data_IF_714484778765
#
_entry.id   IF_714484778765
#
_cell.length_a   1.000
_cell.length_b   1.000
_cell.length_c   1.000
_cell.angle_alpha   90.00
_cell.angle_beta   90.00
_cell.angle_gamma   90.00
#
_symmetry.space_group_name_H-M   'P 1'
#
loop_
_entity.id
_entity.type
_entity.pdbx_description
1 polymer ?
#
# COMPACT_ATOMS: atom_id res chain seq x y z
N UNK A 1 -20.96 -0.46 -2.72
CA UNK A 1 -20.17 -1.71 -2.19
C UNK A 1 -19.29 -1.21 -0.45
N UNK A 2 -19.28 -1.62 0.16
CA UNK A 2 -18.65 -1.18 2.05
C UNK A 2 -17.56 -2.32 1.33
N UNK A 3 -15.90 -1.64 1.69
CA UNK A 3 -14.69 -2.53 1.85
C UNK A 3 -14.71 -2.63 3.61
N UNK A 4 -14.52 -3.86 4.01
CA UNK A 4 -14.31 -4.21 5.21
C UNK A 4 -12.58 -4.78 5.25
N UNK A 5 -12.06 -5.28 4.73
CA UNK A 5 -10.71 -5.82 4.78
C UNK A 5 -9.39 -4.85 5.65
N UNK A 6 -9.62 -3.75 4.99
CA UNK A 6 -8.72 -2.96 5.13
C UNK A 6 -8.54 -2.17 6.66
N UNK A 7 -8.00 -2.35 7.60
CA UNK A 7 -8.31 -1.63 8.22
C UNK A 7 -7.94 0.19 8.49
N UNK A 8 -7.30 0.55 7.41
CA UNK A 8 -6.99 1.78 6.89
C UNK A 8 -7.25 2.19 5.60
N UNK A 9 -7.45 2.58 5.48
CA UNK A 9 -8.18 3.52 4.47
C UNK A 9 -7.21 3.61 3.01
N UNK A 10 -5.64 4.33 3.80
CA UNK A 10 -5.20 4.09 2.52
C UNK A 10 -4.96 2.75 2.15
N UNK A 11 -4.60 1.69 2.21
CA UNK A 11 -4.58 0.18 1.73
C UNK A 11 -5.54 -0.18 0.62
N UNK A 12 -6.97 0.47 0.98
CA UNK A 12 -7.56 0.52 -0.55
C UNK A 12 -7.62 1.67 -1.73
N UNK A 13 -7.48 2.68 -0.96
CA UNK A 13 -7.32 3.88 -1.75
C UNK A 13 -7.37 4.04 -3.35
N UNK A 14 -5.63 3.40 -3.19
CA UNK A 14 -5.28 3.24 -4.80
C UNK A 14 -6.19 2.64 -5.59
N UNK A 15 -6.28 1.31 -5.01
CA UNK A 15 -7.03 0.30 -5.66
C UNK A 15 -8.67 0.80 -5.94
N UNK A 16 -9.30 1.79 -5.30
CA UNK A 16 -11.04 2.23 -5.86
C UNK A 16 -10.60 3.33 -6.62
N UNK A 17 -10.14 4.10 -6.32
CA UNK A 17 -9.53 5.42 -7.43
C UNK A 17 -9.19 4.68 -8.40
N UNK A 18 -7.92 4.06 -8.94
CA UNK A 18 -7.51 3.61 -10.18
C UNK A 18 -8.15 2.34 -10.93
N UNK A 19 -9.61 2.06 -9.96
CA UNK A 19 -9.68 0.24 -10.44
C UNK A 19 -11.39 0.70 -10.63
N UNK A 20 -12.11 0.86 -9.21
CA UNK A 20 -13.24 0.91 -8.89
C UNK A 20 -14.05 1.95 -9.10
N UNK A 21 -13.41 3.09 -9.62
CA UNK A 21 -13.99 4.33 -10.23
C UNK A 21 -14.48 5.04 -8.64
N UNK A 22 -13.85 5.19 -7.64
CA UNK A 22 -14.34 5.39 -6.14
C UNK A 22 -15.74 5.27 -5.81
N UNK A 23 -16.02 3.86 -6.16
CA UNK A 23 -16.95 3.42 -5.81
C UNK A 23 -17.38 2.51 -4.10
N UNK A 24 -15.95 2.21 -3.70
CA UNK A 24 -16.41 1.66 -2.86
C UNK A 24 -15.71 2.44 -1.62
N UNK A 25 -16.96 2.17 -0.44
CA UNK A 25 -17.40 2.96 0.10
C UNK A 25 -16.33 2.71 1.96
N UNK A 26 -15.33 3.55 2.37
CA UNK A 26 -14.56 3.16 3.36
C UNK A 26 -15.01 3.96 4.54
N UNK A 27 -14.72 3.59 5.77
CA UNK A 27 -14.38 4.26 7.18
C UNK A 27 -13.21 5.18 6.75
N UNK A 28 -12.79 6.44 7.13
CA UNK A 28 -12.03 7.19 7.44
C UNK A 28 -11.56 6.72 8.63
N UNK A 29 -10.04 6.72 8.62
CA UNK A 29 -9.49 6.21 9.72
C UNK A 29 -8.79 7.27 10.67
N UNK A 30 -8.44 6.81 11.99
CA UNK A 30 -8.38 8.00 12.69
C UNK A 30 -6.93 8.82 13.15
N UNK A 31 -5.80 7.64 12.22
CA UNK A 31 -4.56 8.27 11.67
C UNK A 31 -4.60 8.30 9.98
N UNK A 32 -5.57 9.36 9.20
CA UNK A 32 -5.91 9.03 8.51
C UNK A 32 -4.97 10.01 7.31
N UNK A 33 -4.41 11.03 8.11
CA UNK A 33 -3.14 11.47 7.64
C UNK A 33 -1.68 11.00 7.38
N UNK A 34 -1.85 9.72 7.89
CA UNK A 34 -0.66 9.03 7.53
C UNK A 34 -1.06 7.85 6.37
N UNK A 35 0.37 7.21 5.60
CA UNK A 35 -0.14 6.00 4.85
C UNK A 35 0.15 4.77 5.13
N UNK A 36 -0.71 3.96 5.48
CA UNK A 36 -0.11 2.96 5.44
C UNK A 36 0.69 1.80 4.41
N UNK A 37 0.52 2.53 3.05
CA UNK A 37 1.37 2.24 1.71
C UNK A 37 2.83 2.66 2.15
N UNK A 38 3.65 2.19 2.33
CA UNK A 38 5.30 2.95 2.01
C UNK A 38 6.25 2.55 1.17
N UNK A 39 7.14 2.99 -0.21
CA UNK A 39 8.17 3.17 -0.30
C UNK A 39 9.42 2.41 0.37
N UNK A 40 9.91 1.46 0.32
CA UNK A 40 11.63 1.12 0.58
C UNK A 40 12.39 1.16 -0.21
N UNK A 41 13.09 1.75 -0.44
CA UNK A 41 13.60 2.13 -1.79
C UNK A 41 14.85 1.39 -1.48
N UNK A 42 15.35 0.67 -2.08
CA UNK A 42 16.46 -0.42 -2.35
C UNK A 42 17.80 -0.12 -3.83
N UNK A 43 18.36 1.57 -3.04
CA UNK A 43 19.22 2.13 -4.25
C UNK A 43 20.18 1.22 -4.87
N UNK A 44 20.81 0.23 -3.80
CA UNK A 44 21.84 -0.49 -4.55
C UNK A 44 21.08 -1.68 -5.09
N UNK A 45 19.99 -1.91 -5.04
CA UNK A 45 19.34 -3.03 -5.71
C UNK A 45 19.78 -3.26 -7.80
N UNK A 46 19.71 -4.52 -7.77
CA UNK A 46 20.26 -4.75 -9.21
C UNK A 46 19.35 -6.03 -9.75
N UNK A 47 18.44 -5.60 -10.53
CA UNK A 47 17.60 -6.50 -11.24
C UNK A 47 18.53 -7.52 -12.21
N UNK A 48 19.14 -8.89 -12.07
CA UNK A 48 20.14 -9.28 -12.87
C UNK A 48 19.42 -10.25 -14.31
N UNK A 49 18.38 -9.47 -15.00
CA UNK A 49 17.96 -9.11 -16.26
C UNK A 49 18.45 -10.24 -17.43
N UNK A 50 18.26 -11.29 -17.46
CA UNK A 50 18.77 -12.14 -18.15
C UNK A 50 19.28 -13.51 -17.80
N UNK A 51 19.56 -13.45 -17.01
CA UNK A 51 20.16 -14.06 -15.99
C UNK A 51 19.15 -15.20 -14.70
N UNK A 52 19.24 -14.88 -13.34
CA UNK A 52 18.70 -15.25 -12.54
C UNK A 52 17.08 -14.86 -12.64
N UNK A 53 17.12 -13.56 -12.79
CA UNK A 53 15.52 -12.68 -13.25
C UNK A 53 15.04 -12.62 -11.76
N UNK A 54 16.20 -12.49 -10.59
CA UNK A 54 16.26 -11.78 -9.18
C UNK A 54 16.88 -10.64 -9.22
N UNK A 55 16.32 -9.75 -8.17
CA UNK A 55 16.81 -8.75 -7.03
C UNK A 55 17.39 -9.41 -6.04
N UNK A 56 18.23 -9.68 -5.71
CA UNK A 56 19.13 -10.30 -4.53
C UNK A 56 19.09 -9.27 -3.49
N UNK A 57 19.35 -8.12 -3.58
CA UNK A 57 19.21 -7.30 -2.90
C UNK A 57 18.36 -6.81 -1.78
N UNK A 58 17.07 -6.71 -3.11
CA UNK A 58 15.48 -6.21 -2.23
C UNK A 58 15.11 -7.33 -1.52
N UNK A 59 15.26 -8.74 -2.07
CA UNK A 59 15.02 -10.06 -1.00
C UNK A 59 15.57 -9.95 -0.05
N UNK A 60 16.95 -9.70 0.46
CA UNK A 60 17.64 -9.74 1.56
C UNK A 60 16.96 -8.85 2.48
N UNK A 61 17.00 -7.71 2.14
CA UNK A 61 16.30 -6.35 2.51
C UNK A 61 14.74 -6.76 3.22
N UNK A 62 14.33 -7.15 2.44
CA UNK A 62 12.54 -7.54 2.94
C UNK A 62 12.93 -9.33 3.91
N UNK A 63 13.93 -9.87 3.49
CA UNK A 63 13.85 -10.73 4.30
C UNK A 63 14.40 -10.40 6.14
N UNK A 64 15.34 -9.15 6.25
CA UNK A 64 15.86 -8.77 7.20
C UNK A 64 14.39 -7.88 7.70
N UNK A 65 13.71 -7.64 7.29
CA UNK A 65 12.34 -6.47 7.59
C UNK A 65 11.53 -8.04 8.45
N UNK A 66 11.41 -9.13 7.96
CA UNK A 66 10.61 -10.23 8.18
C UNK A 66 10.79 -10.30 9.46
N UNK A 67 12.46 -10.51 9.51
CA UNK A 67 13.35 -11.45 10.84
C UNK A 67 13.04 -10.12 11.87
N UNK A 68 13.25 -9.03 11.76
CA UNK A 68 13.21 -7.91 12.46
C UNK A 68 11.61 -7.87 13.46
N UNK A 69 11.10 -7.56 12.53
CA UNK A 69 9.23 -7.91 12.97
C UNK A 69 9.05 -9.01 13.31
N UNK A 70 9.71 -10.64 13.56
CA UNK A 70 8.92 -11.26 14.37
C UNK A 70 10.15 -11.78 15.50
N UNK A 71 11.21 -10.62 15.52
CA UNK A 71 11.54 -10.21 17.29
C UNK A 71 11.41 -9.54 17.38
N UNK A 72 10.46 -8.39 17.55
CA UNK A 72 9.54 -7.01 17.68
C UNK A 72 8.90 -7.85 18.26
N UNK A 73 8.80 -7.73 19.48
CA UNK A 73 7.29 -8.21 20.94
C UNK A 73 6.11 -6.98 20.30
N UNK A 74 6.19 -6.04 19.96
CA UNK A 74 5.45 -5.05 19.05
C UNK A 74 4.40 -5.52 17.79
N UNK A 75 5.70 -6.12 16.83
CA UNK A 75 5.08 -6.21 15.47
C UNK A 75 5.01 -8.17 15.60
N UNK A 76 5.71 -9.00 16.41
CA UNK A 76 5.55 -10.20 16.12
C UNK A 76 4.35 -10.98 15.98
N UNK A 77 3.34 -10.24 16.56
CA UNK A 77 1.49 -10.81 16.77
C UNK A 77 0.69 -10.30 15.42
N UNK A 78 1.59 -9.32 14.22
CA UNK A 78 0.78 -9.13 12.92
C UNK A 78 1.43 -10.36 12.11
N UNK A 79 0.36 -10.67 11.37
CA UNK A 79 0.69 -11.77 10.69
C UNK A 79 1.34 -11.20 9.40
N UNK A 80 2.39 -11.93 8.70
CA UNK A 80 2.94 -11.14 7.64
C UNK A 80 2.55 -12.33 6.01
N UNK A 81 2.88 -11.61 4.62
CA UNK A 81 2.53 -11.97 3.47
C UNK A 81 3.65 -11.51 2.71
N UNK A 82 4.71 -12.57 2.07
CA UNK A 82 5.49 -11.67 1.14
C UNK A 82 4.72 -11.86 -0.24
N UNK A 83 5.02 -10.91 -1.17
CA UNK A 83 4.34 -11.00 -2.62
C UNK A 83 5.15 -10.44 -3.36
N UNK A 84 5.77 -10.99 -4.53
CA UNK A 84 6.12 -10.55 -5.44
C UNK A 84 5.76 -10.42 -7.26
N UNK A 85 6.59 -10.28 -7.84
CA UNK A 85 6.18 -10.28 -9.70
C UNK A 85 6.42 -11.49 -10.17
N UNK A 86 7.50 -12.59 -9.82
CA UNK A 86 7.66 -13.78 -10.30
C UNK A 86 8.48 -14.44 -9.50
N UNK A 87 8.11 -15.96 -10.14
CA UNK A 87 8.58 -16.89 -9.63
C UNK A 87 9.45 -16.82 -9.34
N UNK A 88 10.53 -16.57 -9.76
CA UNK A 88 12.05 -16.69 -9.84
C UNK A 88 12.44 -15.62 -8.74
N UNK A 89 11.97 -14.68 -8.36
CA UNK A 89 11.98 -13.79 -6.93
C UNK A 89 11.22 -14.49 -5.69
N UNK A 90 10.14 -15.24 -5.94
CA UNK A 90 9.70 -16.04 -4.72
C UNK A 90 10.12 -17.00 -4.32
N UNK A 91 10.77 -17.97 -5.71
CA UNK A 91 11.86 -19.22 -4.89
C UNK A 91 12.85 -18.69 -4.59
N UNK A 92 13.67 -17.62 -4.58
CA UNK A 92 14.77 -17.62 -3.82
C UNK A 92 14.27 -16.64 -2.39
N UNK A 93 13.22 -15.43 -2.42
CA UNK A 93 13.00 -15.14 -1.25
C UNK A 93 12.70 -16.46 0.06
N UNK A 94 12.06 -17.09 -0.61
CA UNK A 94 11.76 -18.21 0.10
C UNK A 94 13.25 -19.50 0.85
N UNK A 95 13.90 -19.23 -0.42
CA UNK A 95 15.25 -19.85 0.34
C UNK A 95 15.85 -18.99 1.29
N UNK A 96 16.19 -18.11 1.12
CA UNK A 96 16.44 -16.82 1.97
C UNK A 96 16.21 -16.75 3.44
N UNK A 97 14.35 -16.53 3.13
CA UNK A 97 13.82 -16.70 4.31
C UNK A 97 13.93 -18.23 5.35
N UNK A 98 13.73 -19.41 4.62
CA UNK A 98 14.26 -19.99 5.16
C UNK A 98 15.37 -20.40 6.18
N UNK A 99 16.50 -19.85 5.54
CA UNK A 99 17.72 -19.57 5.93
C UNK A 99 17.86 -19.09 6.91
N UNK A 100 17.31 -17.92 7.03
CA UNK A 100 17.54 -16.83 8.24
C UNK A 100 16.48 -17.13 9.61
N UNK A 101 15.41 -17.55 8.74
CA UNK A 101 14.50 -17.83 10.07
C UNK A 101 15.24 -19.36 10.74
N UNK A 102 15.62 -20.24 10.17
CA UNK A 102 16.41 -21.20 10.92
C UNK A 102 18.04 -20.79 11.35
N UNK A 103 18.43 -19.73 11.38
CA UNK A 103 19.92 -19.02 11.56
C UNK A 103 19.06 -18.36 12.90
N UNK A 104 18.04 -17.91 12.94
CA UNK A 104 17.38 -17.11 14.31
C UNK A 104 16.62 -17.78 15.06
N UNK A 105 16.27 -19.18 14.92
CA UNK A 105 15.32 -20.01 15.91
C UNK A 105 14.19 -19.06 15.42
N UNK A 106 13.61 -18.81 14.59
CA UNK A 106 12.26 -18.01 14.64
C UNK A 106 11.43 -19.02 13.38
N UNK A 107 11.46 -20.77 13.36
CA UNK A 107 10.77 -21.21 12.54
C UNK A 107 9.51 -21.00 13.41
N UNK A 108 9.23 -21.81 14.61
CA UNK A 108 7.61 -21.90 15.45
C UNK A 108 7.10 -20.62 15.44
N UNK A 109 7.89 -19.36 15.81
CA UNK A 109 7.19 -18.22 15.29
C UNK A 109 6.28 -17.95 14.07
N UNK A 110 6.86 -18.32 13.43
CA UNK A 110 6.39 -18.35 11.96
C UNK A 110 5.50 -18.48 11.06
N UNK A 111 5.64 -20.24 11.83
CA UNK A 111 4.64 -21.24 10.46
C UNK A 111 3.63 -21.83 11.72
N UNK A 112 3.98 -21.86 13.27
CA UNK A 112 3.08 -22.31 14.31
C UNK A 112 2.30 -21.34 14.64
N UNK A 113 1.72 -20.77 13.69
CA UNK A 113 0.50 -19.67 14.09
C UNK A 113 -0.45 -19.99 13.15
N UNK A 114 -1.97 -19.31 13.74
CA UNK A 114 -3.27 -19.24 12.88
C UNK A 114 -3.12 -18.61 11.85
N UNK A 115 -2.48 -17.69 11.59
CA UNK A 115 -2.10 -17.19 9.68
C UNK A 115 -0.50 -17.00 9.64
N UNK A 116 0.39 -18.70 9.39
CA UNK A 116 1.94 -18.72 9.05
C UNK A 116 2.08 -17.67 7.85
N UNK A 117 3.44 -17.52 7.89
CA UNK A 117 4.01 -16.53 7.06
C UNK A 117 3.82 -17.03 5.67
N UNK A 118 3.34 -16.73 4.70
CA UNK A 118 3.74 -16.77 2.99
C UNK A 118 4.79 -16.35 2.13
N UNK A 119 4.91 -17.06 1.14
CA UNK A 119 5.87 -16.46 0.07
C UNK A 119 5.07 -16.54 -1.05
N UNK A 120 4.17 -15.72 -1.99
CA UNK A 120 3.44 -15.84 -3.26
C UNK A 120 3.78 -14.70 -4.56
N UNK A 121 3.44 -15.26 -5.47
CA UNK A 121 3.20 -14.23 -6.98
C UNK A 121 1.91 -13.73 -6.89
N UNK A 122 2.07 -12.73 -7.96
CA UNK A 122 1.06 -12.25 -8.73
C UNK A 122 -0.43 -13.10 -9.27
N UNK A 123 0.22 -14.54 -9.30
CA UNK A 123 -0.75 -15.51 -9.91
C UNK A 123 -1.46 -16.09 -8.67
N UNK A 124 -0.60 -16.75 -8.05
CA UNK A 124 -1.02 -17.45 -6.59
C UNK A 124 -1.59 -16.63 -5.59
N UNK A 125 -1.43 -14.82 -5.10
CA UNK A 125 -1.74 -14.43 -4.42
C UNK A 125 -3.60 -14.39 -3.34
N UNK A 126 -4.28 -14.46 -5.27
CA UNK A 126 -5.80 -14.46 -5.01
C UNK A 126 -6.37 -15.60 -3.69
N UNK A 127 -7.54 -14.74 -3.34
CA UNK A 127 -7.94 -14.85 -1.85
C UNK A 127 -6.72 -15.22 -0.38
N UNK A 128 -5.56 -14.58 -0.59
CA UNK A 128 -5.05 -14.61 1.08
C UNK A 128 -5.11 -13.65 1.36
N UNK A 129 -4.72 -13.17 2.36
CA UNK A 129 -4.53 -11.66 3.37
C UNK A 129 -3.82 -12.18 4.37
N UNK A 130 -2.74 -11.10 4.66
CA UNK A 130 -2.38 -10.94 6.16
C UNK A 130 -2.44 -9.13 6.55
N UNK A 131 -2.09 -9.07 7.88
CA UNK A 131 -2.11 -7.93 8.74
C UNK A 131 -0.95 -6.71 7.66
N UNK A 132 0.42 -7.83 7.68
CA UNK A 132 1.28 -6.68 7.26
C UNK A 132 1.42 -7.75 5.76
N UNK A 133 1.84 -7.05 4.40
CA UNK A 133 2.04 -7.77 3.07
C UNK A 133 3.39 -6.55 3.10
N UNK A 134 4.78 -7.75 2.77
CA UNK A 134 5.45 -7.10 2.24
C UNK A 134 5.83 -7.59 0.51
N UNK A 135 5.34 -6.61 -0.47
CA UNK A 135 5.85 -6.40 -1.47
C UNK A 135 7.04 -6.41 -1.89
N UNK A 136 7.54 -7.37 -2.96
CA UNK A 136 9.02 -7.35 -3.58
C UNK A 136 8.59 -7.26 -5.02
N UNK A 137 8.92 -5.70 -5.54
CA UNK A 137 8.65 -5.38 -6.74
C UNK A 137 9.59 -6.29 -7.97
N UNK A 138 10.82 -6.26 -7.60
CA UNK A 138 11.47 -7.33 -8.55
C UNK A 138 13.05 -6.72 -9.63
N UNK A 139 11.80 -6.39 -10.08
CA UNK A 139 12.54 -5.43 -11.53
C UNK A 139 13.15 -4.05 -11.12
N UNK A 140 14.13 -3.56 -11.90
CA UNK A 140 14.85 -2.52 -11.13
C UNK A 140 15.69 -2.07 -12.48
N UNK A 141 16.74 -1.29 -12.12
CA UNK A 141 18.03 -1.33 -13.01
C UNK A 141 18.57 -2.48 -13.11
N UNK A 142 18.96 -2.95 -14.09
CA UNK A 142 19.82 -3.78 -14.85
C UNK A 142 21.64 -3.21 -13.94
N UNK A 143 22.59 -3.88 -14.73
CA UNK A 143 23.41 -3.96 -14.46
C UNK A 143 24.57 -2.64 -14.74
N UNK A 144 23.56 -1.94 -15.71
CA UNK A 144 24.13 -0.94 -16.76
C UNK A 144 23.23 0.70 -16.30
N UNK A 145 22.40 0.28 -15.75
CA UNK A 145 21.36 1.35 -15.09
C UNK A 145 19.94 1.66 -15.32
N UNK A 146 20.35 0.52 -16.53
CA UNK A 146 18.51 0.55 -17.45
C UNK A 146 17.85 -0.24 -16.89
N UNK A 147 16.37 0.25 -16.86
CA UNK A 147 15.56 0.01 -16.86
C UNK A 147 14.28 -0.63 -17.41
N UNK A 148 14.01 -2.09 -17.82
CA UNK A 148 13.36 -2.77 -18.93
C UNK A 148 11.48 -2.65 -18.76
N UNK A 149 11.07 -2.38 -19.79
CA UNK A 149 9.31 -1.91 -19.36
C UNK A 149 8.51 -3.04 -19.45
N UNK A 150 9.62 -4.66 -19.25
CA UNK A 150 9.21 -5.67 -19.26
C UNK A 150 8.81 -6.15 -18.17
N UNK A 151 7.47 -6.24 -17.68
CA UNK A 151 7.41 -6.42 -16.05
C UNK A 151 6.59 -8.05 -15.89
N UNK A 152 6.90 -8.61 -17.25
CA UNK A 152 6.24 -10.16 -17.19
C UNK A 152 4.96 -10.24 -16.60
N UNK A 153 4.03 -10.63 -15.68
CA UNK A 153 2.33 -10.77 -15.94
C UNK A 153 1.96 -9.60 -16.17
N UNK A 154 2.12 -8.32 -15.79
CA UNK A 154 1.78 -6.62 -15.87
C UNK A 154 1.80 -6.60 -17.22
N UNK A 155 2.65 -6.89 -17.83
CA UNK A 155 2.69 -6.46 -19.45
C UNK A 155 1.48 -7.35 -20.52
N UNK A 156 0.85 -8.51 -19.95
CA UNK A 156 -0.04 -9.12 -20.21
C UNK A 156 -1.54 -9.02 -20.20
N UNK A 157 -2.34 -9.03 -20.97
CA UNK A 157 -3.94 -9.09 -20.94
C UNK A 157 -4.05 -8.93 -19.42
N UNK A 158 -4.98 -8.38 -19.00
CA UNK A 158 -5.08 -7.65 -17.45
C UNK A 158 -4.50 -8.21 -16.51
N UNK A 159 -3.24 -7.77 -17.11
CA UNK A 159 -1.95 -7.81 -16.00
C UNK A 159 -2.31 -6.66 -14.61
N UNK A 160 -3.03 -5.72 -14.84
CA UNK A 160 -3.44 -4.36 -14.12
C UNK A 160 -4.22 -5.19 -13.14
N UNK A 161 -5.06 -6.09 -13.47
CA UNK A 161 -6.59 -7.14 -12.35
C UNK A 161 -4.72 -7.81 -11.89
N UNK A 162 -3.75 -8.25 -11.87
CA UNK A 162 -3.50 -9.18 -10.80
C UNK A 162 -2.43 -8.04 -9.80
N UNK A 163 -2.04 -7.12 -10.29
CA UNK A 163 -1.78 -5.54 -9.64
C UNK A 163 -2.45 -5.29 -8.81
N UNK A 164 -4.13 -5.37 -9.20
CA UNK A 164 -5.10 -4.83 -7.95
C UNK A 164 -5.36 -5.64 -7.32
N UNK A 165 -5.03 -7.11 -7.46
CA UNK A 165 -5.68 -8.40 -6.56
C UNK A 165 -4.27 -8.08 -5.57
N UNK A 166 -3.14 -8.02 -5.77
CA UNK A 166 -2.08 -8.19 -4.93
C UNK A 166 -1.83 -6.80 -3.97
N UNK A 167 -1.98 -5.71 -4.73
CA UNK A 167 -2.08 -4.17 -3.87
C UNK A 167 -3.08 -4.10 -2.73
N UNK A 168 -4.14 -5.22 -2.86
CA UNK A 168 -4.94 -4.87 -2.10
C UNK A 168 -5.46 -6.21 -0.66
N UNK A 169 -4.23 -6.59 -0.89
CA UNK A 169 -3.70 -7.54 0.49
C UNK A 169 -3.77 -7.83 1.58
N UNK A 170 -3.32 -6.11 2.01
CA UNK A 170 -3.12 -6.00 3.22
C UNK A 170 -3.83 -5.09 4.28
N UNK A 171 -4.29 -6.07 5.69
CA UNK A 171 -4.88 -5.30 6.18
C UNK A 171 -4.57 -4.64 7.37
N UNK A 172 -3.32 -3.88 7.34
CA UNK A 172 -3.02 -2.81 8.55
C UNK A 172 -1.56 -2.23 7.92
N UNK A 173 -0.57 -2.81 6.89
CA UNK A 173 0.57 -2.04 6.49
C UNK A 173 0.57 -2.59 5.08
N UNK A 174 1.85 -2.22 4.00
CA UNK A 174 2.00 -2.47 2.88
C UNK A 174 3.57 -1.99 2.57
N UNK A 175 4.90 -2.87 2.93
CA UNK A 175 5.93 -1.87 2.52
C UNK A 175 6.24 -2.76 0.95
N UNK A 176 6.68 -1.72 0.23
CA UNK A 176 6.66 -1.89 -1.20
C UNK A 176 8.11 -1.75 -1.62
N UNK A 177 9.17 -2.89 -1.26
CA UNK A 177 10.59 -3.15 -1.72
C UNK A 177 10.53 -2.53 -2.97
N UNK A 178 11.15 -1.73 -3.43
CA UNK A 178 11.63 -1.50 -5.16
C UNK A 178 13.09 -0.80 -5.40
N UNK A 179 13.51 -1.75 -6.41
CA UNK A 179 14.84 -0.46 -6.26
C UNK A 179 14.57 0.59 -7.60
N UNK A 180 13.47 0.81 -7.97
CA UNK A 180 13.38 2.01 -9.00
C UNK A 180 11.91 2.86 -8.37
N UNK A 181 12.25 3.66 -8.86
CA UNK A 181 11.03 4.85 -8.40
C UNK A 181 10.16 4.98 -9.50
N UNK A 182 9.03 5.63 -9.43
CA UNK A 182 8.15 5.98 -10.65
C UNK A 182 8.00 6.56 -11.56
N UNK A 183 9.45 7.31 -11.56
CA UNK A 183 9.99 8.89 -12.57
C UNK A 183 10.74 7.71 -13.09
N UNK A 184 11.26 6.48 -12.82
CA UNK A 184 11.99 5.57 -13.77
C UNK A 184 11.35 4.47 -15.26
N UNK A 185 9.42 4.56 -14.76
CA UNK A 185 8.76 4.12 -15.83
C UNK A 185 8.29 5.37 -16.55
N UNK A 186 8.84 5.28 -18.29
CA UNK A 186 8.27 6.05 -19.06
C UNK A 186 7.56 5.15 -19.50
N UNK A 187 5.92 6.12 -19.58
CA UNK A 187 4.86 5.52 -20.46
C UNK A 187 4.71 5.99 -22.07
N UNK A 188 5.41 7.11 -22.63
CA UNK A 188 5.71 6.77 -23.86
C UNK A 188 6.05 5.90 -24.87
N UNK A 189 6.71 4.61 -23.91
CA UNK A 189 7.27 3.72 -24.62
C UNK A 189 6.40 2.34 -24.41
N UNK A 190 5.57 2.44 -24.03
CA UNK A 190 4.20 1.37 -23.32
C UNK A 190 2.79 1.56 -23.80
N UNK A 191 1.84 0.95 -23.76
CA UNK A 191 0.52 0.67 -24.18
C UNK A 191 -0.19 -0.44 -22.72
N UNK A 192 0.93 -0.44 -22.14
CA UNK A 192 0.67 -1.61 -21.19
C UNK A 192 -0.32 -0.99 -19.69
N UNK A 193 -1.44 -1.31 -19.73
CA UNK A 193 -2.50 -0.78 -19.02
C UNK A 193 -1.66 -1.61 -16.72
N UNK A 194 -1.05 -2.46 -17.24
CA UNK A 194 -0.36 -2.76 -16.21
C UNK A 194 0.76 -2.64 -15.84
N UNK A 195 1.65 -1.86 -16.61
CA UNK A 195 3.22 -1.23 -16.26
C UNK A 195 2.36 0.55 -16.12
N UNK A 196 1.30 1.21 -16.69
CA UNK A 196 0.57 1.97 -15.87
C UNK A 196 0.13 2.15 -14.59
N UNK A 197 -0.45 1.16 -14.47
CA UNK A 197 -0.83 0.48 -13.05
C UNK A 197 0.27 0.82 -12.12
N UNK A 198 1.37 0.29 -12.57
CA UNK A 198 2.22 -0.08 -11.35
C UNK A 198 3.09 1.30 -11.43
N UNK A 199 3.64 2.17 -12.09
CA UNK A 199 4.33 3.63 -11.96
C UNK A 199 3.03 4.13 -11.03
N UNK A 200 2.04 4.35 -11.44
CA UNK A 200 0.72 5.05 -9.90
C UNK A 200 0.81 4.18 -8.61
N UNK A 201 1.00 3.17 -8.94
CA UNK A 201 1.16 2.20 -7.18
C UNK A 201 2.94 2.54 -6.87
N UNK A 202 3.67 3.02 -7.44
CA UNK A 202 5.12 3.38 -7.15
C UNK A 202 4.88 4.87 -6.49
N UNK A 203 4.44 5.76 -7.11
CA UNK A 203 4.19 7.05 -7.09
C UNK A 203 3.23 7.06 -5.42
N UNK A 204 2.30 6.08 -5.44
CA UNK A 204 1.27 6.43 -4.79
C UNK A 204 1.97 5.80 -3.32
N UNK A 205 2.70 4.53 -3.45
CA UNK A 205 4.11 4.07 -2.10
C UNK A 205 5.01 5.32 -1.80
N UNK A 206 5.92 5.74 -2.56
CA UNK A 206 6.64 7.42 -2.87
C UNK A 206 6.05 8.59 -1.90
N UNK A 207 4.61 8.88 -2.20
CA UNK A 207 4.26 10.47 -1.84
C UNK A 207 2.57 10.04 -0.92
N UNK A 208 2.10 9.12 -0.27
CA UNK A 208 1.00 8.86 -0.22
C UNK A 208 -0.33 9.37 -0.92
N UNK A 209 -1.16 9.38 -0.15
CA UNK A 209 -2.42 10.04 -0.54
C UNK A 209 -2.38 11.63 -1.21
N UNK A 210 -1.19 12.44 -1.10
CA UNK A 210 -1.44 13.60 -1.72
C UNK A 210 -1.31 13.63 -3.51
N UNK A 211 -0.88 12.30 -4.39
CA UNK A 211 -0.72 11.47 -5.91
C UNK A 211 -2.04 11.62 -6.50
N UNK A 212 -3.26 10.83 -5.34
CA UNK A 212 -4.47 10.41 -5.48
C UNK A 212 -5.35 11.43 -5.80
N UNK A 213 -4.88 12.47 -4.85
CA UNK A 213 -5.53 14.22 -4.86
C UNK A 213 -5.48 15.14 -6.36
N UNK A 214 -4.35 14.98 -6.61
CA UNK A 214 -4.11 15.50 -8.35
C UNK A 214 -5.19 14.75 -9.26
N UNK A 215 -5.82 13.62 -8.74
CA UNK A 215 -6.94 13.20 -10.03
C UNK A 215 -7.91 13.17 -9.41
N UNK A 216 -8.31 13.57 -8.09
CA UNK A 216 -9.21 14.24 -7.69
C UNK A 216 -10.24 15.46 -8.08
N UNK A 217 -9.18 16.30 -8.60
CA UNK A 217 -9.75 17.90 -8.72
C UNK A 217 -11.09 18.02 -9.90
N UNK A 218 -10.96 16.91 -10.88
CA UNK A 218 -11.67 16.44 -11.57
C UNK A 218 -13.39 15.87 -11.58
N UNK A 219 -13.33 15.75 -9.76
CA UNK A 219 -13.94 14.85 -8.98
C UNK A 219 -14.69 15.48 -7.83
N UNK A 220 -14.80 16.77 -7.83
CA UNK A 220 -15.22 18.01 -7.51
C UNK A 220 -16.98 18.02 -7.35
N UNK A 221 -17.74 17.50 -6.78
CA UNK A 221 -18.90 18.07 -6.82
C UNK A 221 -18.98 17.24 -5.58
N UNK A 222 -19.14 18.07 -4.47
CA UNK A 222 -19.09 17.40 -3.19
C UNK A 222 -20.35 18.39 -2.49
N UNK A 223 -21.46 18.67 -2.92
CA UNK A 223 -22.76 18.76 -2.12
C UNK A 223 -22.64 18.55 -1.01
N UNK A 224 -22.36 19.05 0.28
CA UNK A 224 -21.84 18.80 1.60
C UNK A 224 -21.18 19.51 2.73
N UNK A 225 -20.89 20.75 2.08
CA UNK A 225 -20.16 21.80 2.71
C UNK A 225 -20.32 22.25 4.12
N UNK A 226 -21.74 22.51 4.07
CA UNK A 226 -22.26 23.85 5.17
C UNK A 226 -22.50 23.27 6.55
N UNK A 227 -22.68 22.51 7.28
CA UNK A 227 -22.71 22.27 8.73
C UNK A 227 -21.28 21.82 9.03
N UNK A 228 -20.61 21.02 8.61
CA UNK A 228 -19.00 20.77 8.72
C UNK A 228 -18.12 22.04 8.61
N UNK A 229 -18.37 22.90 7.98
CA UNK A 229 -17.23 23.78 7.60
C UNK A 229 -17.68 24.96 8.84
N UNK A 230 -19.00 24.84 9.39
CA UNK A 230 -19.48 26.02 10.23
C UNK A 230 -18.91 25.36 11.99
N UNK A 231 -19.32 24.48 11.84
CA UNK A 231 -18.68 23.21 13.33
C UNK A 231 -17.48 23.41 13.50
N UNK A 232 -16.22 23.20 12.65
CA UNK A 232 -15.15 23.23 12.44
C UNK A 232 -14.64 25.11 12.38
N UNK A 233 -15.38 25.96 12.04
CA UNK A 233 -15.42 27.10 12.26
C UNK A 233 -15.61 27.32 13.71
N UNK A 234 -16.76 26.92 14.30
CA UNK A 234 -17.20 27.29 16.02
C UNK A 234 -15.84 26.57 16.48
N UNK A 235 -15.73 25.37 16.57
CA UNK A 235 -14.70 24.72 17.19
C UNK A 235 -13.13 25.58 17.46
N UNK A 236 -12.97 26.06 16.17
CA UNK A 236 -11.32 26.79 16.38
C UNK A 236 -11.68 28.22 16.76
N UNK A 237 -12.47 28.74 17.10
CA UNK A 237 -13.10 29.84 18.01
C UNK A 237 -12.81 29.18 19.27
N UNK A 238 -12.93 28.02 20.05
CA UNK A 238 -12.23 27.37 21.21
C UNK A 238 -11.12 27.03 21.06
N UNK A 239 -10.31 27.12 20.12
CA UNK A 239 -8.65 26.78 20.16
C UNK A 239 -8.28 25.23 19.65
N UNK A 240 -9.72 24.72 19.19
CA UNK A 240 -9.70 23.33 18.40
C UNK A 240 -8.99 23.47 17.18
N UNK A 241 -7.90 22.59 17.08
CA UNK A 241 -7.52 22.43 15.26
C UNK A 241 -8.56 21.45 14.64
N UNK A 242 -9.47 21.84 13.67
CA UNK A 242 -10.59 21.15 12.67
C UNK A 242 -10.11 21.01 11.32
N UNK A 243 -10.29 19.79 11.13
CA UNK A 243 -10.58 19.45 9.72
C UNK A 243 -12.12 19.33 9.05
N UNK A 244 -12.21 19.27 7.92
CA UNK A 244 -13.93 18.65 7.37
C UNK A 244 -13.63 18.48 5.90
N UNK A 245 -14.55 17.13 5.54
CA UNK A 245 -14.58 16.58 4.30
C UNK A 245 -13.28 15.52 4.37
N UNK A 246 -13.40 14.77 5.95
CA UNK A 246 -12.16 13.73 5.93
C UNK A 246 -12.81 12.89 5.07
N UNK A 247 -11.60 11.60 4.78
CA UNK A 247 -11.89 10.62 4.10
C UNK A 247 -11.71 10.50 2.61
N UNK A 248 -11.41 9.16 2.13
CA UNK A 248 -11.01 9.27 0.36
C UNK A 248 -12.09 8.17 -0.36
N UNK A 249 -12.93 8.03 -0.19
CA UNK A 249 -13.83 7.28 -0.83
C UNK A 249 -15.69 8.65 -0.76
N UNK A 250 -16.58 8.34 -1.26
CA UNK A 250 -17.54 9.02 -0.86
C UNK A 250 -18.23 9.17 -0.04
N UNK A 251 -18.19 8.28 1.44
CA UNK A 251 -18.33 8.55 2.48
C UNK A 251 -16.93 9.12 3.11
N UNK A 252 -17.22 10.33 3.73
CA UNK A 252 -16.75 11.47 4.51
C UNK A 252 -17.26 11.47 5.91
N UNK A 253 -16.11 12.29 6.75
CA UNK A 253 -17.12 12.77 7.88
C UNK A 253 -16.75 14.45 7.92
N UNK A 254 -18.12 14.52 8.31
CA UNK A 254 -18.10 16.21 8.15
C UNK A 254 -16.95 16.86 8.44
N UNK A 255 -16.94 16.80 9.93
CA UNK A 255 -15.78 17.55 11.01
C UNK A 255 -14.93 16.58 11.48
N UNK A 256 -13.54 16.25 11.87
CA UNK A 256 -12.86 16.37 12.76
C UNK A 256 -11.69 17.13 13.44
N UNK A 257 -11.37 16.31 14.90
CA UNK A 257 -10.59 18.12 15.45
C UNK A 257 -9.34 17.14 15.98
N UNK A 258 -8.44 17.65 15.06
CA UNK A 258 -6.86 16.98 15.74
C UNK A 258 -6.51 16.83 16.52
N UNK A 259 -5.45 15.77 16.87
CA UNK A 259 -5.04 15.65 18.01
C UNK A 259 -3.97 16.50 18.71
N UNK A 260 -4.15 17.47 19.54
CA UNK A 260 -2.86 18.52 19.84
C UNK A 260 -1.77 17.77 20.17
N UNK A 261 -1.84 16.74 20.65
CA UNK A 261 -0.86 15.62 20.93
C UNK A 261 0.38 15.00 19.73
N UNK A 262 -0.47 14.82 18.52
CA UNK A 262 0.04 14.15 17.55
C UNK A 262 -1.01 14.52 16.19
N UNK A 263 -0.45 15.59 15.61
CA UNK A 263 -1.09 16.30 14.54
C UNK A 263 -1.39 15.65 13.23
N UNK A 264 -1.63 14.28 13.15
CA UNK A 264 -1.46 13.18 12.30
C UNK A 264 -2.47 12.29 12.63
N UNK A 265 -2.94 12.40 13.64
CA UNK A 265 -4.30 11.89 14.38
C UNK A 265 -5.75 12.60 14.74
N UNK A 266 -6.44 12.37 14.54
CA UNK A 266 -7.68 12.83 14.89
C UNK A 266 -8.81 12.43 16.37
N UNK A 267 -8.70 12.97 17.12
CA UNK A 267 -9.47 12.91 18.47
C UNK A 267 -10.92 12.51 18.38
N UNK A 268 -11.64 12.96 17.36
CA UNK A 268 -13.23 12.94 17.13
C UNK A 268 -13.64 13.19 16.24
N UNK A 269 -14.47 12.37 15.51
CA UNK A 269 -15.24 12.82 14.40
C UNK A 269 -16.66 13.03 14.45
N UNK A 270 -17.31 14.04 13.97
CA UNK A 270 -18.39 14.85 14.16
C UNK A 270 -18.93 13.98 12.34
N UNK A 271 -20.28 13.64 12.80
CA UNK A 271 -20.87 13.15 11.51
C UNK A 271 -22.42 14.13 11.63
N UNK A 272 -22.50 14.73 10.77
CA UNK A 272 -23.87 15.57 10.71
C UNK A 272 -24.91 14.91 9.83
N UNK A 273 -26.19 14.23 10.17
CA UNK A 273 -27.22 13.70 9.85
C UNK A 273 -27.73 14.75 9.11
N UNK A 274 -27.64 15.23 8.08
CA UNK A 274 -27.83 16.18 7.42
C UNK A 274 -29.41 15.98 6.70
N UNK A 275 -30.86 16.44 7.32
CA UNK A 275 -31.96 16.19 6.66
C UNK A 275 -31.91 16.86 5.81
N UNK A 276 -31.75 15.60 4.07
CA UNK A 276 -32.58 15.89 3.37
C UNK A 276 -33.56 16.70 2.99
N UNK A 277 -33.59 17.29 2.76
CA UNK A 277 -35.17 18.13 2.98
C UNK A 277 -35.45 17.54 1.18
#
# INVERSE_FOLDING_TARGET
NWHYRSKHESLIAFSNIMYYGNKLCTFPSPDAMESKVRLALVEDGIYDRGFTKRNKREAELLVEDVVRRLKDPKLSHSSIGVVTFSTAQQDYIERRLADALAKNKLEDVAYEREEPIFVKNLENVQGDERDVILFSVCYGPDRAGRVSLNFGPLNQVGGWRRLNVAVSRAREEMVVFSSMTSAMINLSKTNSKGVAGLKAFLEFAEKGKTTLAINSEELKISSGGGIGKYIAKELRNYGYECRYDVGVSEFKIDCAVVDPKNKKRFLLAILCDGVTA
#
